data_IF_568739314542
#
_entry.id   IF_568739314542
#
_cell.length_a   1.000
_cell.length_b   1.000
_cell.length_c   1.000
_cell.angle_alpha   90.00
_cell.angle_beta   90.00
_cell.angle_gamma   90.00
#
_symmetry.space_group_name_H-M   'P 1'
#
loop_
_entity.id
_entity.type
_entity.pdbx_description
1 polymer ?
#
# COMPACT_ATOMS: atom_id res chain seq x y z
N UNK A 1 25.22 15.72 0.82
CA UNK A 1 23.57 15.76 0.34
C UNK A 1 22.82 14.79 0.61
N UNK A 2 21.66 14.88 0.80
CA UNK A 2 20.83 14.01 1.39
C UNK A 2 20.41 13.12 0.14
N UNK A 3 19.98 11.61 0.18
CA UNK A 3 19.33 11.50 -1.16
C UNK A 3 18.40 11.83 -1.51
N UNK A 4 17.78 12.16 -2.98
CA UNK A 4 16.85 12.83 -3.29
C UNK A 4 15.16 11.65 -2.81
N UNK A 5 15.37 10.49 -3.28
CA UNK A 5 14.37 9.63 -2.68
C UNK A 5 14.84 8.13 -1.55
N UNK A 6 14.82 7.92 -0.57
CA UNK A 6 14.88 7.35 0.44
C UNK A 6 13.92 6.25 1.29
N UNK A 7 14.02 4.86 1.35
CA UNK A 7 13.20 4.35 1.95
C UNK A 7 13.50 4.81 3.61
N UNK A 8 12.30 5.70 3.94
CA UNK A 8 12.37 5.78 5.43
C UNK A 8 11.71 4.21 6.50
N UNK A 9 12.30 4.26 7.90
CA UNK A 9 11.59 3.49 8.49
C UNK A 9 9.97 3.43 9.18
N UNK A 10 9.70 2.30 9.02
CA UNK A 10 8.28 1.85 9.28
C UNK A 10 7.50 3.13 10.21
N UNK A 11 8.23 3.03 11.46
CA UNK A 11 7.59 3.95 12.33
C UNK A 11 7.87 5.71 11.95
N UNK A 12 8.59 5.86 11.52
CA UNK A 12 9.10 7.57 10.61
C UNK A 12 7.79 8.30 10.21
N UNK A 13 7.22 6.76 9.41
CA UNK A 13 6.57 7.12 8.27
C UNK A 13 5.27 7.24 8.85
N UNK A 14 4.72 6.24 10.40
CA UNK A 14 4.05 6.09 11.26
C UNK A 14 3.63 7.41 11.74
N UNK A 15 4.86 8.39 12.06
CA UNK A 15 5.20 9.60 13.15
C UNK A 15 4.46 10.77 11.88
N UNK A 16 4.73 10.58 10.81
CA UNK A 16 4.71 11.59 9.58
C UNK A 16 3.49 11.88 9.18
N UNK A 17 3.02 10.40 8.83
CA UNK A 17 1.56 10.28 8.25
C UNK A 17 0.62 10.15 9.26
N UNK A 18 0.46 9.06 10.43
CA UNK A 18 -0.53 8.57 11.01
C UNK A 18 -0.85 9.40 12.27
N UNK A 19 -1.90 9.47 12.34
CA UNK A 19 -2.72 10.28 13.50
C UNK A 19 -2.72 9.06 14.68
N UNK A 20 -3.41 9.84 16.15
CA UNK A 20 -4.16 8.67 16.94
C UNK A 20 -4.67 7.76 16.24
N UNK A 21 -4.55 6.56 17.08
CA UNK A 21 -4.86 5.18 16.95
C UNK A 21 -6.54 5.56 16.62
N UNK A 22 -7.46 5.28 15.93
CA UNK A 22 -8.98 5.05 15.05
C UNK A 22 -9.23 3.57 15.70
N UNK A 23 -10.60 3.40 15.58
CA UNK A 23 -10.80 1.94 16.19
C UNK A 23 -11.35 1.52 14.49
N UNK A 24 -11.09 0.36 13.85
CA UNK A 24 -10.80 -0.17 13.17
C UNK A 24 -12.15 -1.18 12.99
N UNK A 25 -12.68 -0.81 12.24
CA UNK A 25 -14.39 -1.43 11.83
C UNK A 25 -14.45 -3.26 12.61
N UNK A 26 -15.37 -3.89 12.73
CA UNK A 26 -15.48 -5.01 13.37
C UNK A 26 -15.22 -6.06 12.52
N UNK A 27 -14.78 -5.61 11.07
CA UNK A 27 -14.82 -6.44 9.70
C UNK A 27 -13.64 -6.62 9.85
N UNK A 28 -13.16 -5.33 9.70
CA UNK A 28 -11.34 -5.44 9.65
C UNK A 28 -11.01 -5.96 11.10
N UNK A 29 -11.52 -6.23 12.07
CA UNK A 29 -10.77 -6.67 13.33
C UNK A 29 -11.29 -8.12 13.18
N UNK A 30 -12.10 -8.84 13.01
CA UNK A 30 -12.22 -10.21 13.01
C UNK A 30 -11.59 -10.63 11.59
N UNK A 31 -11.16 -10.32 10.80
CA UNK A 31 -10.38 -10.34 9.70
C UNK A 31 -8.65 -10.46 9.76
N UNK A 32 -8.31 -9.56 10.51
CA UNK A 32 -7.03 -9.41 11.21
C UNK A 32 -6.81 -10.18 12.52
N UNK A 33 -8.01 -11.04 12.90
CA UNK A 33 -7.68 -12.14 14.17
C UNK A 33 -7.62 -13.43 13.36
N UNK A 34 -7.75 -13.30 12.23
CA UNK A 34 -7.03 -15.00 11.07
C UNK A 34 -5.86 -14.58 10.47
N UNK A 35 -4.77 -13.32 10.71
CA UNK A 35 -4.13 -12.82 10.39
C UNK A 35 -2.74 -13.81 11.35
N UNK A 36 -2.17 -14.66 11.04
CA UNK A 36 -1.17 -15.05 12.35
C UNK A 36 0.28 -14.85 12.16
N UNK A 37 0.76 -14.06 11.43
CA UNK A 37 1.80 -13.54 11.39
C UNK A 37 2.35 -12.92 12.50
N UNK A 38 3.56 -12.92 12.57
CA UNK A 38 3.84 -12.42 13.97
C UNK A 38 4.06 -10.95 14.30
N UNK A 39 3.94 -10.28 12.99
CA UNK A 39 4.31 -8.89 13.24
C UNK A 39 2.43 -8.24 12.32
N UNK A 40 1.34 -9.16 13.11
CA UNK A 40 0.31 -8.54 13.45
C UNK A 40 -0.06 -7.48 14.22
N UNK A 41 0.48 -7.34 15.49
CA UNK A 41 0.35 -6.07 16.37
C UNK A 41 0.86 -4.91 15.48
N UNK A 42 2.27 -5.14 14.94
CA UNK A 42 2.68 -3.90 13.70
C UNK A 42 1.53 -3.44 13.04
N UNK A 43 0.67 -4.46 12.22
CA UNK A 43 -0.19 -4.25 11.16
C UNK A 43 -1.52 -3.47 11.90
N UNK A 44 -1.78 -3.78 12.80
CA UNK A 44 -3.01 -3.77 13.25
C UNK A 44 -2.82 -2.28 13.98
N UNK A 45 -1.87 -1.98 14.56
CA UNK A 45 -1.49 -0.15 14.99
C UNK A 45 -1.29 0.11 14.01
N UNK A 46 -0.81 0.11 12.69
CA UNK A 46 -0.31 1.24 11.69
C UNK A 46 -1.66 1.51 11.13
N UNK A 47 -2.94 0.27 10.75
CA UNK A 47 -3.98 0.81 10.04
C UNK A 47 -4.72 1.79 10.91
N UNK A 48 -5.11 1.67 12.25
CA UNK A 48 -5.63 1.99 13.23
C UNK A 48 -4.94 3.48 13.09
N UNK A 49 -3.66 3.81 12.78
CA UNK A 49 -2.92 5.49 12.49
C UNK A 49 -2.94 5.93 11.49
N UNK A 50 -2.89 4.84 10.29
CA UNK A 50 -3.54 5.21 8.92
C UNK A 50 -4.87 5.37 8.49
N UNK A 51 -5.66 4.87 8.94
CA UNK A 51 -6.91 4.64 8.58
C UNK A 51 -7.83 6.38 8.02
N UNK A 52 -7.78 6.54 7.22
CA UNK A 52 -8.36 7.94 6.01
C UNK A 52 -7.29 9.03 6.14
N UNK A 53 -6.03 8.40 6.15
CA UNK A 53 -4.66 9.22 5.10
C UNK A 53 -4.90 8.57 4.51
N UNK A 54 -4.22 9.97 3.58
CA UNK A 54 -3.81 9.61 1.66
C UNK A 54 -2.50 9.89 1.98
N UNK A 55 -1.50 8.91 2.08
CA UNK A 55 0.08 8.80 2.02
C UNK A 55 0.38 9.01 0.97
N UNK A 56 -0.22 8.57 -0.54
CA UNK A 56 0.21 9.18 -1.92
C UNK A 56 -0.61 9.19 -2.56
N UNK A 57 -0.93 9.77 -3.92
CA UNK A 57 -2.41 9.68 -4.77
C UNK A 57 -2.95 8.17 -4.83
N UNK A 58 -2.14 7.25 -4.98
CA UNK A 58 -2.47 5.49 -5.03
C UNK A 58 -2.93 5.62 -3.73
N UNK A 59 -2.74 5.51 -2.93
CA UNK A 59 -2.58 4.80 -1.35
C UNK A 59 -3.34 5.86 -0.30
N UNK A 60 -5.01 5.49 -0.13
CA UNK A 60 -5.62 5.99 0.59
C UNK A 60 -6.21 5.11 1.48
N UNK A 61 -5.76 4.71 2.73
CA UNK A 61 -5.57 3.75 3.73
C UNK A 61 -7.31 4.18 3.94
N UNK A 62 -7.96 3.40 4.45
CA UNK A 62 -8.85 2.80 4.89
C UNK A 62 -9.28 1.36 5.78
N UNK A 63 -10.01 1.49 6.68
CA UNK A 63 -10.96 0.54 7.44
C UNK A 63 -11.79 -0.77 6.75
N UNK A 64 -11.45 -1.60 6.09
CA UNK A 64 -12.74 -2.01 5.24
C UNK A 64 -13.40 -2.76 5.90
N UNK A 65 -15.15 -2.36 4.98
CA UNK A 65 -16.09 -2.58 5.67
C UNK A 65 -16.89 -4.31 4.95
N UNK A 66 -16.26 -4.65 4.44
CA UNK A 66 -16.56 -5.81 3.63
C UNK A 66 -17.78 -5.68 2.56
N UNK A 67 -18.01 -4.58 2.00
CA UNK A 67 -19.32 -4.78 1.47
C UNK A 67 -19.09 -4.61 -0.02
N UNK A 68 -17.88 -3.77 -0.92
CA UNK A 68 -17.91 -3.64 -2.22
C UNK A 68 -16.90 -4.85 -3.05
N UNK A 69 -15.75 -4.89 -2.57
CA UNK A 69 -15.36 -6.19 -3.25
C UNK A 69 -16.02 -7.75 -3.79
N UNK A 70 -16.44 -7.67 -2.76
CA UNK A 70 -16.34 -8.90 -2.33
C UNK A 70 -17.97 -9.63 -2.65
N UNK A 71 -18.67 -8.72 -3.24
CA UNK A 71 -19.51 -9.19 -4.11
C UNK A 71 -19.73 -9.91 -4.99
N UNK A 72 -18.60 -9.36 -5.73
CA UNK A 72 -18.03 -9.93 -7.54
C UNK A 72 -17.14 -11.07 -7.26
N UNK A 73 -16.12 -11.08 -6.33
CA UNK A 73 -15.31 -11.83 -6.07
C UNK A 73 -15.39 -12.75 -4.78
N UNK A 74 -16.47 -13.37 -3.84
CA UNK A 74 -16.33 -13.87 -2.77
C UNK A 74 -14.96 -14.40 -1.89
N UNK A 75 -14.29 -15.12 -3.07
CA UNK A 75 -13.36 -15.98 -2.35
C UNK A 75 -12.10 -15.35 -2.10
N UNK A 76 -11.95 -13.94 -2.42
CA UNK A 76 -10.77 -12.89 -2.23
C UNK A 76 -11.33 -12.31 -0.90
N UNK A 77 -12.59 -12.01 -0.68
CA UNK A 77 -13.42 -12.60 0.70
C UNK A 77 -12.53 -13.02 2.09
N UNK A 78 -12.54 -14.19 1.57
CA UNK A 78 -12.05 -15.39 2.45
C UNK A 78 -10.48 -14.99 2.89
N UNK A 79 -9.83 -14.55 1.76
CA UNK A 79 -8.13 -14.98 1.84
C UNK A 79 -7.70 -13.55 2.29
N UNK A 80 -8.50 -12.40 1.99
CA UNK A 80 -7.43 -10.91 1.99
C UNK A 80 -8.70 -9.42 2.75
N UNK A 81 -7.57 -8.69 3.55
CA UNK A 81 -8.11 -7.98 3.59
C UNK A 81 -8.10 -6.74 3.26
N UNK A 82 -8.82 -5.55 2.75
CA UNK A 82 -8.34 -4.59 1.71
C UNK A 82 -8.11 -3.25 2.97
N UNK A 83 -6.69 -2.85 2.60
CA UNK A 83 -5.86 -2.18 3.23
C UNK A 83 -5.78 -0.21 2.73
N UNK A 84 -6.09 -0.09 1.32
CA UNK A 84 -6.14 0.91 0.80
C UNK A 84 -6.89 1.22 -0.46
N UNK A 85 -7.26 2.22 -0.71
CA UNK A 85 -7.60 2.62 -2.20
C UNK A 85 -6.91 3.14 -3.20
N UNK A 86 -7.01 3.55 -4.61
CA UNK A 86 -6.39 4.33 -5.32
C UNK A 86 -7.08 5.10 -5.98
N UNK A 87 -8.15 5.54 -4.75
CA UNK A 87 -8.91 6.76 -5.31
C UNK A 87 -10.05 6.44 -6.84
N UNK A 88 -9.50 5.20 -7.36
CA UNK A 88 -10.41 5.24 -8.87
C UNK A 88 -11.16 4.06 -8.10
N UNK A 89 -11.39 3.14 -7.58
CA UNK A 89 -12.13 1.96 -6.78
C UNK A 89 -11.48 0.59 -6.87
N UNK A 90 -9.89 0.66 -7.32
CA UNK A 90 -9.09 -0.46 -7.49
C UNK A 90 -8.60 -0.31 -6.03
N UNK A 91 -8.10 -1.68 -5.70
CA UNK A 91 -7.82 -1.72 -3.90
C UNK A 91 -6.45 -2.27 -4.01
N UNK A 92 -5.90 -1.87 -2.72
CA UNK A 92 -4.55 -2.82 -2.25
C UNK A 92 -5.07 -3.85 -1.69
N UNK A 93 -4.82 -4.86 -1.69
CA UNK A 93 -5.15 -6.08 -0.75
C UNK A 93 -4.19 -6.61 0.02
N UNK A 94 -3.87 -7.27 1.51
CA UNK A 94 -3.26 -8.20 2.17
C UNK A 94 -3.62 -9.24 2.08
N UNK A 95 -2.82 -10.15 1.94
CA UNK A 95 -3.32 -11.72 1.95
C UNK A 95 -3.22 -12.32 3.43
N UNK A 96 -3.93 -12.84 3.88
CA UNK A 96 -4.05 -12.88 5.42
C UNK A 96 -3.55 -14.12 6.05
N UNK A 97 -3.04 -14.88 4.96
CA UNK A 97 -1.83 -16.26 4.95
C UNK A 97 -0.89 -15.84 5.03
N UNK A 98 -0.05 -15.15 4.39
CA UNK A 98 1.46 -14.62 4.07
C UNK A 98 1.42 -12.83 4.53
N UNK A 99 0.48 -12.58 4.23
CA UNK A 99 0.98 -10.99 4.66
C UNK A 99 1.20 -10.47 3.37
N UNK A 100 1.43 -10.73 2.08
CA UNK A 100 1.70 -10.17 0.98
C UNK A 100 0.77 -9.21 0.27
N UNK A 101 1.41 -8.27 -0.24
CA UNK A 101 0.26 -7.43 -0.93
C UNK A 101 -0.18 -7.42 -2.21
N UNK A 102 -1.35 -7.53 -2.20
CA UNK A 102 -1.46 -7.54 -3.85
C UNK A 102 -2.29 -6.53 -4.24
N UNK A 103 -2.31 -5.66 -5.87
CA UNK A 103 -3.03 -5.58 -6.19
C UNK A 103 -4.17 -5.78 -6.72
N UNK A 104 -5.36 -5.03 -6.52
CA UNK A 104 -6.81 -5.62 -7.57
C UNK A 104 -7.66 -4.47 -8.27
N UNK A 105 -7.19 -5.18 -9.75
CA UNK A 105 -7.90 -3.96 -10.96
C UNK A 105 -9.69 -4.53 -10.86
N UNK A 106 -10.43 -3.67 -10.83
CA UNK A 106 -11.51 -4.05 -10.57
C UNK A 106 -11.95 -4.15 -12.34
N UNK A 107 -11.13 -3.82 -13.70
CA UNK A 107 -11.36 -3.69 -14.60
C UNK A 107 -11.13 -5.01 -15.45
N UNK A 108 -9.90 -5.36 -14.41
CA UNK A 108 -9.40 -6.66 -15.10
C UNK A 108 -9.64 -8.15 -14.77
N UNK A 109 -11.36 -8.54 -15.41
CA UNK A 109 -12.34 -9.78 -14.86
C UNK A 109 -11.10 -11.04 -15.06
N UNK A 110 -10.55 -11.11 -15.51
CA UNK A 110 -9.67 -12.91 -16.12
C UNK A 110 -8.77 -12.65 -14.83
N UNK A 111 -7.93 -11.66 -14.45
CA UNK A 111 -6.47 -11.24 -13.79
C UNK A 111 -6.15 -9.94 -12.80
N UNK A 112 -7.70 -10.20 -12.10
CA UNK A 112 -7.83 -8.72 -11.49
C UNK A 112 -6.55 -8.54 -10.30
N UNK A 113 -5.93 -9.74 -10.10
CA UNK A 113 -4.70 -9.52 -8.91
C UNK A 113 -3.61 -9.55 -9.37
N UNK A 114 -2.52 -8.56 -9.28
CA UNK A 114 -1.02 -8.29 -9.29
C UNK A 114 -0.41 -8.97 -7.91
N UNK A 115 0.37 -9.24 -7.48
CA UNK A 115 1.09 -9.83 -6.60
C UNK A 115 2.62 -8.80 -6.34
N UNK A 116 2.85 -8.40 -5.23
CA UNK A 116 3.63 -7.27 -5.57
C UNK A 116 5.05 -8.05 -4.42
N UNK A 117 4.93 -8.98 -4.17
CA UNK A 117 6.04 -9.96 -3.30
C UNK A 117 6.83 -8.97 -2.35
N UNK A 118 5.80 -8.24 -1.64
CA UNK A 118 6.28 -7.39 -0.52
C UNK A 118 4.97 -7.63 0.57
N UNK A 119 5.65 -7.05 1.75
CA UNK A 119 4.57 -7.04 3.05
C UNK A 119 4.21 -5.93 3.26
N UNK A 120 2.75 -6.00 4.63
CA UNK A 120 2.36 -4.42 4.60
C UNK A 120 3.43 -3.65 5.31
N UNK A 121 4.51 -3.73 5.93
CA UNK A 121 5.71 -2.93 6.26
C UNK A 121 6.19 -2.04 4.76
N UNK A 122 6.91 -3.15 3.98
CA UNK A 122 6.91 -2.78 2.52
C UNK A 122 6.08 -1.83 1.92
N UNK A 123 5.07 -1.81 1.96
CA UNK A 123 3.80 -1.19 0.88
C UNK A 123 3.70 0.13 1.62
N UNK A 124 3.94 0.07 2.85
CA UNK A 124 3.75 1.61 3.72
C UNK A 124 4.78 2.53 3.25
N UNK A 125 6.33 1.73 3.29
CA UNK A 125 7.67 2.33 2.35
C UNK A 125 7.31 2.50 0.97
N UNK A 126 6.55 2.01 0.20
CA UNK A 126 6.25 1.80 -0.74
C UNK A 126 5.43 3.26 -1.07
N UNK A 127 4.29 3.80 -0.31
CA UNK A 127 3.37 4.20 -0.28
C UNK A 127 4.09 5.57 0.15
N UNK A 128 5.02 5.74 0.75
CA UNK A 128 6.29 7.06 1.14
C UNK A 128 7.16 7.39 0.04
N UNK A 129 7.32 6.63 -0.35
CA UNK A 129 8.49 6.51 -1.03
C UNK A 129 7.75 7.03 -2.44
N UNK A 130 6.55 6.62 -3.50
CA UNK A 130 5.28 7.38 -4.16
C UNK A 130 5.29 8.79 -3.61
N UNK A 131 4.54 9.40 -2.52
CA UNK A 131 4.44 10.32 -1.87
C UNK A 131 6.19 11.45 -1.91
N UNK A 132 7.18 11.07 -1.90
CA UNK A 132 8.83 11.28 -1.92
C UNK A 132 8.19 11.72 -3.78
N UNK A 133 8.08 11.24 -4.48
CA UNK A 133 7.78 10.88 -6.00
C UNK A 133 7.34 12.08 -6.61
N UNK A 134 5.88 12.17 -5.95
CA UNK A 134 4.65 13.24 -6.22
C UNK A 134 5.48 14.82 -5.12
N UNK A 135 5.76 14.72 -4.49
CA UNK A 135 6.64 16.04 -4.28
C UNK A 135 7.67 16.49 -5.09
N UNK A 136 8.47 15.66 -5.66
CA UNK A 136 9.86 16.05 -6.68
C UNK A 136 9.04 16.41 -7.56
N UNK A 137 7.52 16.04 -8.25
CA UNK A 137 7.01 16.71 -9.27
C UNK A 137 6.59 18.14 -9.40
N UNK A 138 6.20 18.35 -8.36
CA UNK A 138 5.72 19.78 -8.27
C UNK A 138 6.19 20.60 -7.71
N UNK A 139 7.91 20.52 -8.06
CA UNK A 139 8.74 21.44 -7.95
C UNK A 139 9.47 22.07 -8.86
N UNK A 140 8.34 21.82 -10.15
CA UNK A 140 8.71 22.53 -11.46
C UNK A 140 10.06 22.39 -12.41
N UNK A 141 9.99 20.67 -12.13
CA UNK A 141 11.08 19.66 -12.68
C UNK A 141 10.92 19.70 -14.50
N UNK A 142 11.79 19.86 -15.02
CA UNK A 142 12.13 19.62 -16.84
C UNK A 142 13.06 18.77 -16.93
N UNK A 143 13.10 17.24 -17.13
CA UNK A 143 13.55 16.01 -17.67
C UNK A 143 13.34 15.37 -16.18
N UNK A 144 13.12 13.99 -16.14
CA UNK A 144 12.56 13.69 -14.84
C UNK A 144 13.37 12.20 -15.13
N UNK A 145 13.90 11.40 -15.85
CA UNK A 145 14.19 10.55 -16.40
C UNK A 145 15.73 10.11 -15.29
N UNK A 146 15.99 10.91 -15.05
CA UNK A 146 17.30 10.26 -14.16
C UNK A 146 17.04 10.13 -12.40
N UNK A 147 15.42 11.09 -12.26
CA UNK A 147 14.80 10.66 -11.01
C UNK A 147 13.84 9.75 -10.56
N UNK A 148 13.46 9.08 -12.02
CA UNK A 148 12.89 7.74 -12.63
C UNK A 148 13.66 6.76 -12.28
N UNK A 149 14.56 6.78 -12.59
CA UNK A 149 15.85 5.84 -12.44
C UNK A 149 16.48 5.28 -10.99
N UNK A 150 16.72 6.90 -10.12
CA UNK A 150 16.79 6.78 -9.09
C UNK A 150 15.82 6.29 -7.74
N UNK A 151 14.37 6.76 -8.04
CA UNK A 151 13.02 5.59 -7.23
C UNK A 151 12.78 4.35 -7.33
N UNK A 152 13.19 4.06 -8.83
CA UNK A 152 13.11 2.77 -9.54
C UNK A 152 14.08 1.69 -8.43
N UNK A 153 15.20 2.39 -8.18
CA UNK A 153 16.63 1.79 -7.38
C UNK A 153 16.08 1.46 -5.87
N UNK A 154 15.57 2.97 -5.37
CA UNK A 154 14.96 2.49 -4.03
C UNK A 154 13.55 1.17 -4.16
N UNK A 155 12.98 1.57 -5.21
CA UNK A 155 12.11 0.35 -5.12
C UNK A 155 12.15 -1.40 -5.20
N UNK A 156 14.11 -1.68 -6.55
CA UNK A 156 14.24 -2.61 -6.15
C UNK A 156 14.66 -3.53 -4.63
N UNK A 157 15.27 -1.92 -4.01
CA UNK A 157 15.19 -2.58 -2.44
C UNK A 157 14.14 -2.96 -1.32
N UNK A 158 13.08 -2.71 -2.17
CA UNK A 158 11.86 -3.59 -1.21
C UNK A 158 11.50 -4.87 -2.14
N UNK A 159 11.62 -4.50 -3.18
CA UNK A 159 11.40 -5.75 -4.04
C UNK A 159 12.16 -5.89 -5.64
N UNK A 160 12.74 -6.83 -5.78
CA UNK A 160 13.10 -6.54 -6.94
C UNK A 160 12.96 -6.32 -7.66
N UNK A 161 11.87 -7.12 -7.88
CA UNK A 161 10.92 -7.06 -9.62
C UNK A 161 9.51 -6.55 -8.96
N UNK A 162 9.86 -5.20 -7.95
CA UNK A 162 8.77 -4.60 -7.81
C UNK A 162 8.22 -3.14 -8.82
N UNK A 163 9.03 -2.80 -9.73
CA UNK A 163 9.04 -1.67 -10.38
C UNK A 163 7.98 -2.23 -11.42
N UNK A 164 8.17 -3.32 -12.01
CA UNK A 164 7.95 -4.50 -13.26
C UNK A 164 6.54 -4.66 -12.54
N UNK A 165 6.36 -5.12 -11.61
CA UNK A 165 4.73 -5.43 -10.99
C UNK A 165 4.00 -4.13 -10.67
N UNK A 166 4.74 -2.84 -10.47
CA UNK A 166 3.98 -1.58 -9.72
C UNK A 166 2.83 -1.55 -11.26
N UNK A 167 1.60 -1.25 -10.47
CA UNK A 167 0.23 -1.10 -11.40
C UNK A 167 0.43 0.53 -12.42
N UNK A 168 1.26 1.05 -11.60
CA UNK A 168 1.28 2.55 -12.08
C UNK A 168 2.35 2.81 -12.77
N UNK A 169 2.27 4.04 -13.86
CA UNK A 169 3.56 4.33 -14.43
C UNK A 169 3.61 5.66 -13.60
N UNK A 170 5.10 5.64 -13.39
CA UNK A 170 5.62 6.87 -12.78
C UNK A 170 5.96 8.50 -14.00
N UNK A 171 4.92 9.26 -13.82
CA UNK A 171 4.89 10.11 -15.28
C UNK A 171 5.71 11.48 -14.86
#
# INVERSE_FOLDING_TARGET
>A
MEPLFFIRRPNEILDLWGHKPKTLSLYSRKKLSLYEQNDMPYVSDALQRLTGCQISAEALFFSDNGQELYMEFPELAEQYIAIADDGQGDLWLMNLQNGEICFFDHGEWEHPLTELHIDFKKFVQLADLIAQWECFLNTDAQDTSKQEELIWDEMRKLDKELPEKYPFSLK
#
